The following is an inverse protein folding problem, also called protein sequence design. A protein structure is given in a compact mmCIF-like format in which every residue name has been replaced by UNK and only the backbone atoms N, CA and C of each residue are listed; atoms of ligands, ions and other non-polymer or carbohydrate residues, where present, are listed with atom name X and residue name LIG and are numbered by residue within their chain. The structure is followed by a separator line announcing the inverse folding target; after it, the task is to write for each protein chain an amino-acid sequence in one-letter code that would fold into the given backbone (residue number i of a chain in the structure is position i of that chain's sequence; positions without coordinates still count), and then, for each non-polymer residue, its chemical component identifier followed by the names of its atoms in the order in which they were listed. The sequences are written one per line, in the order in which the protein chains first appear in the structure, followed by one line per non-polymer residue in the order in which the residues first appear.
data_IF_248991877539
#
_entry.id   IF_248991877539
#
_cell.length_a   1.000
_cell.length_b   1.000
_cell.length_c   1.000
_cell.angle_alpha   90.00
_cell.angle_beta   90.00
_cell.angle_gamma   90.00
#
_symmetry.space_group_name_H-M   'P 1'
#
loop_
_entity.id
_entity.type
_entity.pdbx_description
1 polymer ?
#
# COMPACT_ATOMS: atom_id res chain seq x y z
N UNK A 1 -0.78 -1.10 -13.97
CA UNK A 1 -1.83 -2.24 -13.50
C UNK A 1 -1.00 -2.03 -12.04
N UNK A 2 -2.27 -1.71 -11.03
CA UNK A 2 -1.72 -1.89 -9.73
C UNK A 2 -1.24 -3.42 -9.13
N UNK A 3 -0.90 -3.96 -7.70
CA UNK A 3 -0.73 -5.33 -7.78
C UNK A 3 -0.30 -5.23 -6.43
N UNK A 4 -1.23 -6.28 -5.64
CA UNK A 4 -0.62 -6.64 -4.37
C UNK A 4 1.02 -6.84 -3.97
N UNK A 5 1.94 -6.61 -2.96
CA UNK A 5 2.68 -6.90 -2.61
C UNK A 5 3.04 -6.40 -1.17
N UNK A 6 4.11 -7.17 -0.76
CA UNK A 6 4.67 -6.64 0.69
C UNK A 6 5.40 -5.84 0.96
N UNK A 7 5.32 -4.92 2.02
CA UNK A 7 5.76 -3.64 2.59
C UNK A 7 7.52 -4.27 3.32
N UNK A 8 8.85 -4.00 2.68
CA UNK A 8 9.74 -4.42 3.24
C UNK A 8 10.51 -4.06 4.55
N UNK A 9 9.60 -3.04 5.01
CA UNK A 9 10.02 -2.39 6.53
C UNK A 9 9.33 -3.43 8.10
N UNK A 10 8.07 -3.10 7.38
CA UNK A 10 6.54 -3.29 8.59
C UNK A 10 6.40 -5.37 7.61
N UNK A 11 6.63 -5.47 6.93
CA UNK A 11 6.28 -7.08 6.33
C UNK A 11 4.26 -7.19 6.34
N UNK A 12 3.83 -6.12 6.31
CA UNK A 12 2.61 -5.60 5.91
C UNK A 12 1.87 -5.49 4.54
N UNK A 13 0.82 -6.23 4.03
CA UNK A 13 0.31 -5.42 2.94
C UNK A 13 0.19 -4.70 2.65
N UNK A 14 1.04 -4.32 0.84
CA UNK A 14 0.86 -3.46 0.31
C UNK A 14 0.31 -3.57 -1.02
N UNK A 15 0.72 -2.43 -1.85
CA UNK A 15 0.80 -2.56 -3.16
C UNK A 15 1.64 -1.83 -4.16
N UNK A 16 1.57 -2.14 -5.34
CA UNK A 16 2.52 -0.98 -6.08
C UNK A 16 2.24 -1.06 -7.16
N UNK A 17 2.52 0.69 -8.28
CA UNK A 17 1.34 0.84 -9.33
C UNK A 17 1.57 2.92 -8.82
N UNK A 18 0.49 2.52 -9.96
CA UNK A 18 0.00 3.96 -9.91
C UNK A 18 -1.10 4.98 -9.21
N UNK A 19 -1.64 3.91 -8.06
CA UNK A 19 -2.02 4.72 -7.29
C UNK A 19 -4.13 4.72 -7.94
N UNK A 20 -4.11 4.17 -9.15
CA UNK A 20 -5.24 4.56 -9.27
C UNK A 20 -6.32 2.88 -9.05
N UNK A 21 -5.88 2.03 -8.77
CA UNK A 21 -5.70 0.57 -9.09
C UNK A 21 -5.88 0.14 -7.43
N UNK A 22 -5.55 0.75 -6.73
CA UNK A 22 -5.24 0.56 -4.95
C UNK A 22 -6.51 -0.52 -4.26
N UNK A 23 -7.49 0.29 -4.72
CA UNK A 23 -8.83 -0.32 -3.83
C UNK A 23 -8.63 -2.27 -4.45
N UNK A 24 -8.41 -2.34 -6.13
CA UNK A 24 -8.70 -3.63 -6.60
C UNK A 24 -7.32 -4.30 -6.34
N UNK A 25 -5.98 -4.11 -5.87
CA UNK A 25 -5.17 -4.55 -5.38
C UNK A 25 -4.70 -5.00 -4.13
N UNK A 26 -5.81 -4.28 -3.32
CA UNK A 26 -5.85 -5.10 -1.34
C UNK A 26 -7.06 -5.01 -1.64
N UNK A 27 -7.85 -5.51 -2.62
CA UNK A 27 -9.21 -6.25 -2.22
C UNK A 27 -9.02 -7.94 -1.78
N UNK A 28 -8.23 -7.87 -1.70
CA UNK A 28 -7.61 -9.57 -0.87
C UNK A 28 -7.14 -9.25 0.78
N UNK A 29 -6.87 -8.74 0.60
CA UNK A 29 -5.71 -7.84 2.06
C UNK A 29 -6.65 -6.99 3.13
N UNK A 30 -6.71 -7.62 4.10
CA UNK A 30 -7.94 -7.91 5.07
C UNK A 30 -7.42 -6.08 5.57
N UNK A 31 -7.66 -4.78 6.24
CA UNK A 31 -6.94 -3.80 6.63
C UNK A 31 -6.32 -4.36 8.13
N UNK A 32 -6.36 -4.93 8.72
CA UNK A 32 -5.48 -5.33 9.69
C UNK A 32 -4.19 -5.78 9.48
N UNK A 33 -3.83 -6.70 7.84
CA UNK A 33 -3.01 -6.99 7.54
C UNK A 33 -2.15 -5.51 6.97
N UNK A 34 -2.61 -4.74 6.87
CA UNK A 34 -2.17 -3.24 5.42
C UNK A 34 -1.10 -2.94 6.48
N UNK A 35 -0.22 -2.91 5.77
CA UNK A 35 1.52 -1.87 6.07
C UNK A 35 0.50 -0.27 6.99
N UNK A 36 1.25 -0.22 8.17
CA UNK A 36 0.87 1.12 8.80
C UNK A 36 2.12 2.02 8.76
N UNK A 37 2.77 1.89 7.96
CA UNK A 37 4.11 2.69 7.94
C UNK A 37 3.43 4.21 7.17
N UNK A 38 3.96 4.91 7.44
CA UNK A 38 4.00 6.60 6.75
C UNK A 38 4.14 6.46 5.13
N UNK A 39 3.21 7.26 4.45
CA UNK A 39 3.78 7.88 3.09
C UNK A 39 5.11 8.75 3.13
N UNK A 40 6.08 8.80 2.40
CA UNK A 40 7.43 9.24 2.25
C UNK A 40 6.49 10.54 1.20
N UNK A 41 6.18 10.04 0.40
CA UNK A 41 5.84 10.89 -0.70
C UNK A 41 4.66 11.79 -0.28
N UNK A 42 3.91 11.89 1.21
CA UNK A 42 2.28 12.68 1.49
C UNK A 42 1.43 12.23 0.52
N UNK A 43 1.14 11.23 -0.47
CA UNK A 43 0.52 10.59 -1.47
C UNK A 43 -1.29 10.39 -0.66
N UNK A 44 -1.76 10.65 -0.48
CA UNK A 44 -3.60 10.97 -0.27
C UNK A 44 -3.68 9.71 -0.82
N UNK A 45 -3.66 8.61 -0.49
CA UNK A 45 -4.37 7.14 -0.98
C UNK A 45 -5.81 6.76 -0.62
N UNK A 46 -6.56 7.81 -0.62
CA UNK A 46 -7.92 7.44 0.42
C UNK A 46 -8.18 6.41 1.41
N UNK A 47 -7.41 6.42 2.70
CA UNK A 47 -6.92 5.53 3.52
C UNK A 47 -6.09 4.33 3.32
N UNK A 48 -5.56 3.65 2.16
CA UNK A 48 -4.66 3.06 2.06
C UNK A 48 -2.99 3.32 1.84
N UNK A 49 -2.68 2.03 2.30
CA UNK A 49 -1.11 1.84 3.19
C UNK A 49 -0.71 2.45 1.81
N UNK A 50 0.60 3.53 2.29
CA UNK A 50 1.84 3.69 0.85
C UNK A 50 2.33 2.39 0.08
N UNK A 51 2.15 2.82 -1.37
CA UNK A 51 3.15 2.31 -2.28
C UNK A 51 4.64 1.24 -1.49
N UNK A 52 4.94 0.03 -2.05
CA UNK A 52 6.24 -0.61 -2.36
C UNK A 52 7.34 0.91 -2.42
N UNK A 53 8.35 1.06 -1.21
CA UNK A 53 9.06 1.92 -2.03
C UNK A 53 8.90 3.37 -1.04
N UNK A 54 7.49 3.90 -1.25
CA UNK A 54 7.22 5.05 -0.92
C UNK A 54 6.39 5.09 0.81
N UNK A 55 6.48 3.62 1.74
CA UNK A 55 6.72 3.56 2.87
C UNK A 55 8.29 3.86 3.28
N UNK A 56 7.83 4.95 4.32
CA UNK A 56 9.00 5.31 5.35
C UNK A 56 8.80 4.97 6.78
#
# INVERSE_FOLDING_TARGET
MCKPATCEKCNGATWFGCGQHVPTAMSNSPKEDWCTCESASGAELNGFPPKVGDAK
#
